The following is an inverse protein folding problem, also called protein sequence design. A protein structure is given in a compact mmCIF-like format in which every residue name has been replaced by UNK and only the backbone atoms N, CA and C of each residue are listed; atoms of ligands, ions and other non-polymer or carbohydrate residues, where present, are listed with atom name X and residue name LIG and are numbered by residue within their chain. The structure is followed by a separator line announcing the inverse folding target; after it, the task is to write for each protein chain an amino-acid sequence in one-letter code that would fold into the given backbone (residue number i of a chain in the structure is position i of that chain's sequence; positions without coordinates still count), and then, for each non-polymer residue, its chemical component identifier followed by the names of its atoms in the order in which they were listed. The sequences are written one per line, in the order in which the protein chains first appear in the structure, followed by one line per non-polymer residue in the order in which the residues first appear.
data_IF_964110444200
#
_entry.id   IF_964110444200
#
_cell.length_a   1.000
_cell.length_b   1.000
_cell.length_c   1.000
_cell.angle_alpha   90.00
_cell.angle_beta   90.00
_cell.angle_gamma   90.00
#
_symmetry.space_group_name_H-M   'P 1'
#
loop_
_entity.id
_entity.type
_entity.pdbx_description
1 polymer ?
#
# COMPACT_ATOMS: atom_id res chain seq x y z
N UNK A 1 -27.38 18.66 -22.96
CA UNK A 1 -28.45 18.75 -21.76
C UNK A 1 -28.60 17.61 -21.22
N UNK A 2 -28.62 15.98 -21.49
CA UNK A 2 -28.28 14.97 -21.15
C UNK A 2 -26.42 14.34 -21.10
N UNK A 3 -26.01 15.21 -22.13
CA UNK A 3 -24.42 14.94 -22.03
C UNK A 3 -23.91 15.30 -20.83
N UNK A 4 -24.64 16.67 -20.57
CA UNK A 4 -24.29 17.81 -19.25
C UNK A 4 -24.35 16.54 -18.20
N UNK A 5 -25.22 16.55 -17.67
CA UNK A 5 -25.77 15.16 -16.90
C UNK A 5 -24.93 14.05 -16.37
N UNK A 6 -24.63 13.64 -17.30
CA UNK A 6 -23.79 12.42 -17.60
C UNK A 6 -22.13 12.56 -17.32
N UNK A 7 -22.14 13.86 -17.59
CA UNK A 7 -20.09 13.90 -17.51
C UNK A 7 -20.40 14.77 -15.85
N UNK A 8 -21.44 15.30 -15.76
CA UNK A 8 -21.48 15.75 -13.76
C UNK A 8 -22.00 14.75 -13.46
N UNK A 9 -22.69 13.29 -13.27
CA UNK A 9 -22.60 12.12 -12.66
C UNK A 9 -21.52 11.67 -12.95
N UNK A 10 -20.73 11.16 -13.76
CA UNK A 10 -19.01 10.49 -13.87
C UNK A 10 -18.42 11.03 -13.51
N UNK A 11 -18.46 12.53 -13.31
CA UNK A 11 -17.32 12.93 -12.15
C UNK A 11 -17.76 12.91 -10.73
N UNK A 12 -19.26 13.30 -10.01
CA UNK A 12 -19.76 12.59 -9.19
C UNK A 12 -19.39 11.24 -8.42
N UNK A 13 -19.73 10.26 -9.53
CA UNK A 13 -18.97 8.87 -8.90
C UNK A 13 -17.42 9.41 -9.09
N UNK A 14 -16.95 10.05 -9.73
CA UNK A 14 -14.85 9.68 -9.51
C UNK A 14 -14.83 10.46 -8.40
N UNK A 15 -15.46 11.72 -8.03
CA UNK A 15 -15.36 12.29 -6.71
C UNK A 15 -15.15 11.37 -5.08
N UNK A 16 -16.85 10.77 -5.24
CA UNK A 16 -17.47 10.01 -4.39
C UNK A 16 -16.22 8.95 -4.42
N UNK A 17 -15.18 8.56 -5.26
CA UNK A 17 -14.65 6.98 -5.42
C UNK A 17 -12.93 8.10 -4.20
N UNK A 18 -12.91 9.20 -4.70
CA UNK A 18 -12.10 9.64 -4.24
C UNK A 18 -11.81 9.90 -2.85
N UNK A 19 -13.05 9.72 -2.24
CA UNK A 19 -13.71 10.51 -0.65
C UNK A 19 -13.70 9.15 0.22
N UNK A 20 -14.19 8.13 -0.58
CA UNK A 20 -13.73 6.87 -0.02
C UNK A 20 -12.56 5.77 -0.16
N UNK A 21 -12.07 6.58 -0.92
CA UNK A 21 -9.99 5.46 -0.94
C UNK A 21 -9.44 5.35 0.22
N UNK A 22 -10.38 4.55 1.66
CA UNK A 22 -9.81 4.65 2.66
C UNK A 22 -8.28 3.60 2.18
N UNK A 23 -7.69 3.89 1.79
CA UNK A 23 -6.19 3.24 1.81
C UNK A 23 -6.27 2.23 3.13
N UNK A 24 -6.18 1.02 3.22
CA UNK A 24 -6.23 0.10 4.46
C UNK A 24 -5.21 0.15 4.77
N UNK A 25 -4.69 1.23 5.79
CA UNK A 25 -3.54 1.74 5.91
C UNK A 25 -2.75 1.07 6.98
N UNK A 26 -2.44 -0.04 7.21
CA UNK A 26 -1.66 -0.65 8.21
C UNK A 26 -0.89 0.08 8.59
N UNK A 27 -0.75 0.75 9.40
CA UNK A 27 0.36 1.81 10.29
C UNK A 27 0.88 1.30 11.17
N UNK A 28 1.77 1.79 11.43
CA UNK A 28 2.87 1.45 12.51
C UNK A 28 2.02 1.92 13.70
N UNK A 29 1.60 1.58 14.58
CA UNK A 29 1.06 2.35 15.41
C UNK A 29 2.12 2.97 16.47
N UNK A 30 1.80 4.03 16.63
CA UNK A 30 2.83 5.30 17.32
C UNK A 30 4.20 5.34 16.70
N UNK A 31 3.85 4.92 15.52
CA UNK A 31 5.21 5.30 14.42
C UNK A 31 5.65 6.86 13.75
N UNK A 32 6.02 6.82 13.16
CA UNK A 32 6.06 8.13 12.42
C UNK A 32 6.99 7.75 10.79
N UNK A 33 6.36 7.93 9.65
CA UNK A 33 6.69 8.22 8.17
C UNK A 33 8.69 7.90 8.49
N UNK A 34 9.39 7.12 7.60
CA UNK A 34 10.58 7.38 7.25
C UNK A 34 10.51 8.55 6.36
N UNK A 35 11.94 9.13 6.51
CA UNK A 35 12.41 9.53 4.87
C UNK A 35 12.41 8.52 3.85
N UNK A 36 12.17 8.58 2.88
CA UNK A 36 12.47 8.12 1.71
C UNK A 36 13.20 7.51 1.51
N UNK A 37 13.46 5.80 1.34
CA UNK A 37 14.73 5.21 1.18
C UNK A 37 15.58 5.58 1.94
N UNK A 38 15.52 5.45 3.19
CA UNK A 38 15.91 5.66 4.45
C UNK A 38 16.38 4.45 4.93
N UNK A 39 15.19 3.65 4.61
CA UNK A 39 16.19 2.11 5.37
C UNK A 39 15.86 1.28 4.15
N UNK A 40 17.49 1.55 3.61
CA UNK A 40 17.49 0.70 1.91
C UNK A 40 17.52 -0.85 2.41
N UNK A 41 17.52 -1.48 3.57
CA UNK A 41 17.65 -2.86 3.44
C UNK A 41 15.71 -3.43 3.38
N UNK A 42 14.71 -2.49 4.16
CA UNK A 42 13.55 -3.19 4.46
C UNK A 42 13.14 -3.58 2.63
N UNK A 43 12.19 -4.48 2.88
CA UNK A 43 11.79 -5.38 1.74
C UNK A 43 10.39 -5.38 2.17
N UNK A 44 9.39 -5.49 1.41
CA UNK A 44 8.09 -5.48 0.71
C UNK A 44 8.29 -7.25 -0.15
N UNK A 45 7.30 -7.91 0.87
CA UNK A 45 7.53 -9.35 0.61
C UNK A 45 5.75 -9.74 0.17
N UNK A 46 5.83 -10.18 -1.28
CA UNK A 46 4.46 -10.01 -1.75
C UNK A 46 4.22 -11.08 -2.62
N UNK A 47 3.97 -12.31 -1.20
CA UNK A 47 4.20 -13.88 -1.57
C UNK A 47 2.86 -14.44 -1.27
N UNK A 48 2.34 -14.04 -0.43
CA UNK A 48 0.49 -14.55 -0.07
C UNK A 48 0.42 -13.04 1.13
N UNK A 49 -1.01 -13.87 1.22
CA UNK A 49 -1.81 -12.47 1.95
C UNK A 49 -2.08 -12.83 3.34
N UNK A 50 -1.78 -12.16 4.39
CA UNK A 50 -1.14 -10.85 3.96
C UNK A 50 -0.23 -10.66 3.57
N UNK A 51 0.33 -9.31 2.85
CA UNK A 51 1.83 -9.16 2.73
C UNK A 51 2.79 -8.93 4.22
N UNK A 52 3.88 -9.15 4.16
CA UNK A 52 4.93 -8.99 5.12
C UNK A 52 6.17 -8.40 4.75
N UNK A 53 6.78 -7.93 6.08
CA UNK A 53 7.75 -7.33 5.84
C UNK A 53 9.07 -8.35 5.89
N UNK A 54 10.34 -7.65 5.32
CA UNK A 54 11.75 -8.25 5.34
C UNK A 54 12.82 -7.36 5.32
N UNK A 55 14.06 -8.08 5.43
CA UNK A 55 15.57 -7.30 5.54
C UNK A 55 16.62 -7.94 4.77
N UNK A 56 16.95 -7.40 3.47
CA UNK A 56 18.01 -7.50 2.62
C UNK A 56 18.76 -8.17 3.94
N UNK A 57 19.71 -8.80 3.52
CA UNK A 57 20.71 -9.10 4.51
C UNK A 57 22.09 -9.45 3.83
N UNK A 58 21.64 -9.92 2.57
CA UNK A 58 23.15 -10.04 1.13
C UNK A 58 22.25 -9.50 -0.23
N UNK A 59 23.02 -9.13 -1.24
CA UNK A 59 22.51 -9.14 -2.80
C UNK A 59 21.29 -9.97 -3.20
N UNK A 60 21.51 -11.12 -2.84
CA UNK A 60 20.32 -12.24 -3.24
C UNK A 60 19.44 -12.85 -1.70
N UNK A 61 19.74 -12.42 -1.00
CA UNK A 61 18.82 -12.97 0.51
C UNK A 61 17.95 -11.94 1.28
N UNK A 62 17.06 -12.06 1.36
CA UNK A 62 16.06 -11.57 2.25
C UNK A 62 15.48 -12.09 3.25
N UNK A 63 15.98 -11.91 4.70
CA UNK A 63 15.63 -12.54 5.81
C UNK A 63 13.65 -12.04 6.26
N UNK A 64 13.17 -12.69 6.66
CA UNK A 64 11.84 -12.51 6.91
C UNK A 64 11.09 -13.50 7.84
N UNK A 65 10.31 -13.44 8.49
CA UNK A 65 9.77 -14.81 9.44
C UNK A 65 8.98 -15.96 9.03
N UNK A 66 9.22 -17.23 9.13
CA UNK A 66 9.09 -18.45 8.46
C UNK A 66 7.62 -18.71 8.45
N UNK A 67 6.56 -17.84 9.31
CA UNK A 67 5.00 -17.78 8.67
C UNK A 67 4.53 -16.98 7.30
N UNK A 68 5.53 -16.06 7.02
CA UNK A 68 5.39 -15.39 5.93
C UNK A 68 5.10 -16.44 4.88
N UNK A 69 5.55 -17.77 5.17
CA UNK A 69 4.90 -18.60 3.73
C UNK A 69 4.37 -19.49 4.14
N UNK A 70 3.20 -19.16 4.62
CA UNK A 70 2.52 -20.49 5.44
C UNK A 70 0.66 -20.14 4.96
#
# INVERSE_FOLDING_TARGET
MIIDKLIFFYFLIFLLRCLIFTDDATEIIGGKEVKPHSLPYMALLTIEIPDCGGVLINPQWVLTAAHCHE
#
